data_IF_741249073872
#
_entry.id   IF_741249073872
#
_cell.length_a   1.000
_cell.length_b   1.000
_cell.length_c   1.000
_cell.angle_alpha   90.00
_cell.angle_beta   90.00
_cell.angle_gamma   90.00
#
_symmetry.space_group_name_H-M   'P 1'
#
loop_
_entity.id
_entity.type
_entity.pdbx_description
1 polymer ?
#
# COMPACT_ATOMS: atom_id res chain seq x y z
N UNK A 1 41.14 50.73 -48.63
CA UNK A 1 41.98 50.70 -48.51
C UNK A 1 40.85 48.83 -48.86
N UNK A 2 41.02 48.66 -49.77
CA UNK A 2 42.02 47.87 -50.56
C UNK A 2 42.48 46.46 -50.38
N UNK A 3 41.58 45.61 -50.63
CA UNK A 3 41.60 44.35 -51.21
C UNK A 3 43.14 43.18 -51.22
N UNK A 4 42.05 42.09 -51.30
CA UNK A 4 42.78 40.95 -52.29
C UNK A 4 43.64 40.00 -51.44
N UNK A 5 43.63 38.65 -51.72
CA UNK A 5 43.77 37.24 -52.33
C UNK A 5 44.87 37.21 -53.28
N UNK A 6 46.34 36.25 -53.27
CA UNK A 6 45.97 35.36 -53.49
C UNK A 6 47.46 34.32 -53.41
N UNK A 7 46.91 33.27 -53.68
CA UNK A 7 47.80 32.23 -54.10
C UNK A 7 49.58 31.77 -53.88
N UNK A 8 50.50 30.85 -53.93
CA UNK A 8 50.11 29.33 -54.17
C UNK A 8 51.48 28.69 -54.23
N UNK A 9 51.11 27.03 -54.45
CA UNK A 9 52.06 26.20 -55.04
C UNK A 9 52.95 25.90 -53.96
N UNK A 10 53.95 24.48 -53.79
CA UNK A 10 53.46 23.67 -54.55
C UNK A 10 53.74 22.10 -53.94
N UNK A 11 52.99 21.32 -54.13
CA UNK A 11 52.84 20.15 -54.77
C UNK A 11 54.01 19.04 -53.85
N UNK A 12 53.94 17.44 -53.82
CA UNK A 12 53.70 16.46 -52.51
C UNK A 12 55.04 15.28 -53.04
N UNK A 13 54.70 14.34 -53.03
CA UNK A 13 55.07 12.64 -53.78
C UNK A 13 55.87 11.88 -52.74
N UNK A 14 56.09 10.32 -52.86
CA UNK A 14 55.50 9.90 -51.49
C UNK A 14 56.08 8.71 -51.27
N UNK A 15 55.61 7.55 -50.69
CA UNK A 15 56.22 6.51 -51.09
C UNK A 15 55.02 5.47 -50.44
N UNK A 16 54.39 5.47 -51.67
CA UNK A 16 54.15 3.83 -51.94
C UNK A 16 54.64 2.98 -52.42
N UNK A 17 54.38 1.78 -51.61
CA UNK A 17 54.79 0.69 -52.63
C UNK A 17 53.87 -0.23 -52.92
N UNK A 18 53.82 -0.45 -54.20
CA UNK A 18 53.01 -0.55 -55.10
C UNK A 18 53.45 -2.05 -55.60
N UNK A 19 51.87 -2.94 -56.09
CA UNK A 19 51.86 -4.32 -56.08
C UNK A 19 52.55 -4.70 -57.61
N UNK A 20 53.06 -5.50 -57.76
CA UNK A 20 52.92 -5.97 -59.45
C UNK A 20 52.29 -7.29 -59.61
N UNK A 21 50.97 -7.17 -60.37
CA UNK A 21 50.90 -7.49 -61.90
C UNK A 21 50.90 -8.77 -62.58
N UNK A 22 50.02 -9.57 -62.89
CA UNK A 22 49.10 -9.46 -63.88
C UNK A 22 49.32 -10.15 -65.10
N UNK A 23 48.35 -10.91 -65.87
CA UNK A 23 48.60 -11.67 -67.61
C UNK A 23 49.30 -12.70 -67.26
N UNK A 24 48.23 -14.03 -68.13
CA UNK A 24 47.51 -13.60 -69.12
C UNK A 24 47.77 -14.21 -70.26
N UNK A 25 47.43 -14.98 -70.99
CA UNK A 25 47.75 -15.42 -72.50
C UNK A 25 48.27 -16.73 -73.10
N UNK A 26 47.76 -17.68 -73.32
CA UNK A 26 48.29 -18.64 -74.45
C UNK A 26 49.15 -19.19 -74.69
N UNK A 27 48.77 -20.48 -74.98
CA UNK A 27 49.53 -21.73 -76.05
C UNK A 27 50.46 -22.94 -75.67
N UNK A 28 50.30 -23.72 -76.57
CA UNK A 28 50.65 -24.85 -76.99
C UNK A 28 50.62 -25.88 -75.78
N UNK A 29 50.26 -27.13 -75.57
CA UNK A 29 50.32 -28.42 -76.94
C UNK A 29 51.01 -29.53 -76.58
N UNK A 30 50.31 -30.58 -76.23
CA UNK A 30 50.71 -32.25 -76.66
C UNK A 30 51.57 -32.83 -75.13
N UNK A 31 51.66 -33.99 -74.51
CA UNK A 31 51.67 -34.98 -74.27
C UNK A 31 50.32 -35.77 -74.08
N UNK A 32 50.02 -36.72 -74.98
CA UNK A 32 49.42 -38.23 -74.30
C UNK A 32 50.47 -38.93 -73.28
N UNK A 33 49.56 -40.14 -72.91
CA UNK A 33 50.51 -40.98 -72.09
C UNK A 33 49.38 -41.46 -71.11
N UNK A 34 48.52 -42.83 -71.62
CA UNK A 34 47.75 -43.63 -71.10
C UNK A 34 48.94 -44.26 -70.34
N UNK A 35 48.41 -45.51 -69.55
CA UNK A 35 48.69 -46.11 -68.38
C UNK A 35 47.76 -46.68 -67.49
N UNK A 36 47.19 -47.64 -67.62
CA UNK A 36 46.63 -48.56 -66.53
C UNK A 36 47.37 -49.35 -65.55
N UNK A 37 46.68 -49.47 -64.77
CA UNK A 37 46.51 -50.65 -63.56
C UNK A 37 46.84 -49.94 -62.11
N UNK A 38 45.71 -49.98 -61.22
CA UNK A 38 45.01 -50.84 -60.17
C UNK A 38 45.15 -50.82 -59.44
N UNK A 39 44.31 -51.11 -58.40
CA UNK A 39 43.97 -51.29 -56.74
C UNK A 39 43.70 -50.31 -55.51
N UNK A 40 42.52 -50.22 -55.30
CA UNK A 40 42.42 -49.90 -53.93
C UNK A 40 40.92 -50.62 -53.75
N UNK A 41 41.00 -51.99 -52.78
CA UNK A 41 39.83 -52.97 -52.51
C UNK A 41 39.90 -51.88 -50.97
N UNK A 42 38.38 -52.05 -50.49
CA UNK A 42 38.14 -51.70 -49.44
C UNK A 42 37.99 -51.11 -48.61
N UNK A 43 36.46 -49.45 -48.97
CA UNK A 43 36.57 -48.80 -47.48
C UNK A 43 34.65 -49.01 -47.61
N UNK A 44 34.76 -49.61 -46.52
CA UNK A 44 33.22 -50.37 -45.94
C UNK A 44 32.23 -48.96 -45.93
N UNK A 45 31.41 -49.07 -46.56
CA UNK A 45 29.69 -48.11 -46.19
C UNK A 45 29.50 -47.78 -44.89
N UNK A 46 30.20 -46.39 -44.54
CA UNK A 46 30.11 -45.87 -43.16
C UNK A 46 28.29 -46.26 -42.43
N UNK A 47 28.31 -46.81 -41.89
CA UNK A 47 26.73 -47.16 -41.15
C UNK A 47 26.02 -45.09 -40.98
N UNK A 48 25.12 -45.62 -41.56
CA UNK A 48 23.67 -44.23 -41.31
C UNK A 48 24.04 -43.85 -39.94
N UNK A 49 23.99 -42.88 -40.12
CA UNK A 49 24.38 -42.01 -38.48
C UNK A 49 22.88 -41.83 -37.94
N UNK A 50 22.72 -42.91 -36.92
CA UNK A 50 21.98 -43.02 -35.99
C UNK A 50 21.36 -41.30 -36.01
N UNK A 51 20.37 -41.15 -36.41
CA UNK A 51 19.22 -39.69 -35.49
C UNK A 51 19.32 -39.88 -33.88
N UNK A 52 20.27 -39.45 -34.04
CA UNK A 52 20.45 -39.13 -32.10
C UNK A 52 18.92 -37.75 -31.49
N UNK A 53 17.70 -38.85 -31.54
CA UNK A 53 16.68 -38.23 -31.10
C UNK A 53 16.94 -37.50 -30.10
N UNK A 54 17.10 -35.96 -30.02
CA UNK A 54 17.34 -35.03 -29.57
C UNK A 54 16.77 -35.33 -27.54
N UNK A 55 17.63 -35.64 -26.83
CA UNK A 55 16.50 -36.05 -25.83
C UNK A 55 16.58 -35.13 -25.07
N UNK A 56 15.05 -34.77 -24.94
CA UNK A 56 14.58 -33.73 -24.37
C UNK A 56 14.92 -33.11 -22.99
N UNK A 57 16.22 -32.31 -22.53
CA UNK A 57 16.45 -31.99 -22.02
C UNK A 57 15.62 -31.35 -20.68
N UNK A 58 15.34 -32.35 -19.62
CA UNK A 58 14.56 -31.48 -19.10
C UNK A 58 15.13 -30.73 -18.05
N UNK A 59 14.36 -29.76 -18.24
CA UNK A 59 15.10 -28.03 -17.74
C UNK A 59 14.38 -28.28 -16.08
N UNK A 60 15.76 -28.38 -15.68
CA UNK A 60 15.78 -28.05 -13.88
C UNK A 60 15.00 -27.29 -13.53
N UNK A 61 13.43 -27.20 -12.92
CA UNK A 61 12.70 -26.24 -12.06
C UNK A 61 13.73 -24.99 -10.93
N UNK A 62 14.40 -23.99 -11.24
CA UNK A 62 14.77 -23.13 -10.92
C UNK A 62 14.21 -23.08 -8.93
N UNK A 63 13.81 -23.89 -8.27
CA UNK A 63 13.37 -23.60 -6.63
C UNK A 63 13.96 -22.66 -6.23
N UNK A 64 15.00 -21.74 -6.50
CA UNK A 64 15.03 -20.19 -5.89
C UNK A 64 13.91 -18.96 -7.05
N UNK A 65 13.78 -19.47 -8.15
CA UNK A 65 13.33 -18.62 -8.86
C UNK A 65 10.97 -18.74 -8.36
N UNK A 66 10.99 -19.82 -7.88
CA UNK A 66 9.49 -20.22 -7.09
C UNK A 66 9.47 -19.49 -5.92
N UNK A 67 10.58 -19.36 -4.93
CA UNK A 67 10.38 -18.93 -3.80
C UNK A 67 10.78 -17.73 -3.89
N UNK A 68 11.89 -16.61 -4.97
CA UNK A 68 11.66 -15.93 -5.17
C UNK A 68 9.92 -14.82 -5.93
N UNK A 69 9.33 -15.71 -5.88
CA UNK A 69 8.56 -15.42 -6.99
C UNK A 69 6.94 -15.41 -5.49
N UNK A 70 7.11 -16.64 -4.73
CA UNK A 70 6.13 -16.59 -3.73
C UNK A 70 6.74 -15.30 -2.90
N UNK A 71 7.95 -15.40 -2.10
CA UNK A 71 8.31 -14.51 -0.89
C UNK A 71 8.56 -12.96 -0.97
N UNK A 72 8.99 -12.27 -2.53
CA UNK A 72 9.35 -11.25 -2.68
C UNK A 72 8.04 -10.16 -2.96
N UNK A 73 6.85 -10.95 -3.79
CA UNK A 73 5.38 -10.59 -4.01
C UNK A 73 4.72 -10.19 -2.28
N UNK A 74 4.85 -11.33 -1.71
CA UNK A 74 4.34 -11.48 -0.13
C UNK A 74 4.86 -10.37 1.00
N UNK A 75 6.21 -10.45 0.31
CA UNK A 75 7.18 -9.39 1.89
C UNK A 75 6.38 -8.08 1.10
N UNK A 76 6.49 -7.91 -0.16
CA UNK A 76 6.47 -6.46 -0.74
C UNK A 76 4.77 -5.59 -0.20
N UNK A 77 3.48 -6.82 -0.21
CA UNK A 77 2.71 -6.39 -0.07
C UNK A 77 2.36 -6.37 1.59
N UNK A 78 3.33 -7.33 2.96
CA UNK A 78 3.19 -7.39 3.78
C UNK A 78 3.56 -5.52 4.24
N UNK A 79 5.02 -5.53 4.28
CA UNK A 79 5.66 -4.06 4.67
C UNK A 79 4.44 -3.15 3.97
N UNK A 80 4.12 -3.16 2.91
CA UNK A 80 3.28 -1.67 2.52
C UNK A 80 2.49 -1.04 3.37
N UNK A 81 1.22 -2.86 3.64
CA UNK A 81 0.30 -2.39 3.91
C UNK A 81 0.44 -2.46 5.52
N UNK A 82 1.41 -2.98 6.21
CA UNK A 82 1.73 -2.59 7.29
C UNK A 82 1.99 -1.28 7.45
N UNK A 83 3.07 -0.71 6.77
CA UNK A 83 3.60 0.82 7.19
C UNK A 83 2.24 1.48 7.00
N UNK A 84 1.33 1.28 5.64
CA UNK A 84 0.21 1.66 5.71
C UNK A 84 -1.10 1.77 6.92
N UNK A 85 -0.63 1.12 7.59
CA UNK A 85 -1.92 0.77 8.43
C UNK A 85 -1.69 1.27 9.75
N UNK A 86 -0.31 1.12 10.21
CA UNK A 86 0.09 1.03 11.88
C UNK A 86 0.58 2.59 12.02
N UNK A 87 1.13 2.70 13.01
CA UNK A 87 2.03 4.25 14.14
C UNK A 87 2.13 4.92 12.92
N UNK A 88 3.16 4.11 11.99
CA UNK A 88 4.52 4.46 11.11
C UNK A 88 3.16 5.88 10.39
N UNK A 89 2.49 5.53 9.69
CA UNK A 89 1.50 6.54 8.83
C UNK A 89 0.50 7.83 9.71
N UNK A 90 0.56 7.01 10.99
CA UNK A 90 0.22 8.53 12.12
C UNK A 90 1.62 9.45 12.35
N UNK A 91 2.62 8.55 13.19
CA UNK A 91 3.25 9.72 13.75
C UNK A 91 4.30 10.25 12.35
N UNK A 92 4.36 9.41 11.26
CA UNK A 92 5.52 10.29 10.16
C UNK A 92 5.30 9.70 8.60
N UNK A 93 4.02 10.59 8.68
CA UNK A 93 3.33 10.42 7.21
C UNK A 93 4.70 10.17 6.18
N UNK A 94 5.75 11.50 6.03
CA UNK A 94 6.65 11.52 5.49
C UNK A 94 7.52 10.20 5.31
N UNK A 95 7.91 9.35 6.66
CA UNK A 95 8.67 8.42 6.10
C UNK A 95 7.73 7.03 5.78
N UNK A 96 6.55 7.00 6.02
CA UNK A 96 5.72 6.04 5.29
C UNK A 96 5.42 6.36 3.72
N UNK A 97 5.64 7.79 3.45
CA UNK A 97 5.52 7.97 1.63
C UNK A 97 7.12 7.77 1.14
N UNK A 98 7.92 7.80 1.92
CA UNK A 98 9.26 7.49 1.24
C UNK A 98 9.16 5.86 1.28
N UNK A 99 8.66 4.91 2.28
CA UNK A 99 8.59 3.71 1.96
C UNK A 99 8.09 3.13 0.75
N UNK A 100 6.53 3.61 0.86
CA UNK A 100 5.85 3.46 -0.40
C UNK A 100 6.49 3.49 -1.51
N UNK A 101 7.21 5.09 -1.81
CA UNK A 101 7.69 5.63 -2.52
C UNK A 101 9.19 4.61 -3.23
N UNK A 102 10.21 4.51 -2.46
CA UNK A 102 10.96 3.38 -2.50
C UNK A 102 10.65 2.20 -2.86
N UNK A 103 9.51 1.62 -2.51
CA UNK A 103 9.15 0.59 -2.90
C UNK A 103 8.45 0.40 -4.71
N UNK A 104 7.82 1.59 -4.54
CA UNK A 104 7.48 2.09 -5.90
C UNK A 104 8.64 1.60 -7.17
N UNK A 105 9.71 2.60 -7.11
CA UNK A 105 10.85 2.81 -7.49
C UNK A 105 11.48 1.12 -7.80
N UNK A 106 11.50 0.30 -6.97
CA UNK A 106 11.66 -1.18 -7.01
C UNK A 106 10.74 -1.74 -7.76
N UNK A 107 9.80 -1.59 -7.52
CA UNK A 107 8.61 -2.21 -8.39
C UNK A 107 8.89 -1.96 -10.12
N UNK A 108 9.15 -0.92 -10.04
CA UNK A 108 9.05 -0.34 -11.80
C UNK A 108 10.27 -0.75 -12.08
N UNK A 109 11.76 -1.07 -11.69
CA UNK A 109 12.62 -1.65 -11.77
C UNK A 109 12.87 -2.99 -12.31
N UNK A 110 11.91 -3.96 -11.40
CA UNK A 110 11.63 -4.79 -11.70
C UNK A 110 11.05 -5.38 -12.42
N UNK A 111 9.92 -4.29 -12.65
CA UNK A 111 9.11 -4.21 -14.31
C UNK A 111 10.43 -4.30 -15.77
N UNK A 112 11.10 -2.62 -15.67
CA UNK A 112 12.33 -2.66 -16.59
C UNK A 112 13.09 -4.05 -16.75
N UNK A 113 13.20 -4.54 -16.19
CA UNK A 113 13.72 -5.95 -15.89
C UNK A 113 13.39 -7.10 -16.94
N UNK A 114 11.89 -7.03 -16.25
CA UNK A 114 11.02 -8.09 -17.07
C UNK A 114 10.57 -7.54 -18.36
N UNK A 115 10.71 -6.05 -19.17
CA UNK A 115 10.26 -5.49 -20.16
C UNK A 115 11.66 -5.97 -21.14
N UNK A 116 13.36 -5.85 -20.68
CA UNK A 116 14.40 -6.00 -21.56
C UNK A 116 14.57 -7.25 -21.71
N UNK A 117 13.76 -8.53 -20.34
CA UNK A 117 13.82 -9.68 -20.95
C UNK A 117 12.92 -9.92 -21.99
N UNK A 118 11.76 -9.69 -22.04
CA UNK A 118 10.89 -9.79 -22.95
C UNK A 118 11.16 -9.61 -24.43
N UNK A 119 11.87 -8.68 -24.56
CA UNK A 119 12.55 -7.94 -25.77
C UNK A 119 13.85 -8.65 -26.53
N UNK A 120 14.66 -9.51 -25.37
CA UNK A 120 15.60 -9.98 -25.98
C UNK A 120 15.32 -11.15 -26.46
N UNK A 121 13.87 -12.09 -26.04
CA UNK A 121 13.25 -13.33 -26.25
C UNK A 121 12.43 -12.91 -27.83
N UNK A 122 12.15 -11.86 -27.74
CA UNK A 122 11.76 -11.20 -29.31
C UNK A 122 12.78 -11.51 -30.36
N UNK A 123 13.95 -10.97 -29.80
CA UNK A 123 15.24 -10.91 -31.04
C UNK A 123 16.29 -12.72 -30.56
N UNK A 124 15.41 -13.65 -30.62
CA UNK A 124 16.29 -14.88 -30.49
C UNK A 124 17.42 -14.69 -29.82
N UNK A 125 18.03 -13.93 -28.66
CA UNK A 125 19.13 -13.92 -28.32
C UNK A 125 19.43 -14.81 -26.67
N UNK A 126 18.29 -14.87 -26.35
CA UNK A 126 18.21 -15.04 -24.77
C UNK A 126 18.29 -17.08 -24.69
N UNK A 127 19.09 -17.47 -24.47
CA UNK A 127 18.99 -19.12 -24.16
C UNK A 127 17.97 -19.58 -22.63
N UNK A 128 17.68 -18.00 -21.91
CA UNK A 128 16.60 -18.26 -20.21
C UNK A 128 15.49 -17.67 -20.99
N UNK A 129 14.25 -18.65 -20.40
CA UNK A 129 13.29 -17.90 -20.49
C UNK A 129 12.18 -16.65 -19.46
N UNK A 130 12.11 -15.43 -19.88
CA UNK A 130 11.89 -14.43 -19.48
C UNK A 130 10.87 -14.24 -18.37
N UNK A 131 9.88 -15.66 -18.59
CA UNK A 131 8.41 -15.79 -17.94
C UNK A 131 8.48 -15.80 -16.79
N UNK A 132 9.51 -16.26 -15.60
CA UNK A 132 9.50 -16.04 -14.13
C UNK A 132 9.70 -13.81 -13.94
N UNK A 133 10.39 -13.60 -14.79
CA UNK A 133 10.15 -11.90 -14.18
C UNK A 133 9.21 -11.50 -14.50
N UNK A 134 8.64 -11.28 -15.38
CA UNK A 134 6.63 -11.05 -15.65
C UNK A 134 6.41 -11.74 -14.61
N UNK A 135 6.18 -13.09 -14.45
CA UNK A 135 5.20 -13.34 -13.45
C UNK A 135 5.28 -12.53 -11.99
N UNK A 136 6.56 -12.39 -11.57
CA UNK A 136 6.75 -11.78 -10.37
C UNK A 136 6.99 -10.22 -10.64
N UNK A 137 7.17 -9.53 -11.75
CA UNK A 137 6.33 -7.72 -11.61
C UNK A 137 5.10 -8.01 -11.51
N UNK A 138 4.37 -8.59 -12.21
CA UNK A 138 2.86 -8.25 -12.56
C UNK A 138 2.16 -8.58 -10.79
N UNK A 139 2.44 -9.78 -10.19
CA UNK A 139 1.85 -9.93 -8.81
C UNK A 139 2.51 -9.08 -7.78
N UNK A 140 3.89 -8.52 -8.18
CA UNK A 140 4.54 -7.55 -7.13
C UNK A 140 3.38 -6.58 -7.02
N UNK A 141 3.40 -5.85 -8.79
CA UNK A 141 2.87 -4.29 -8.85
C UNK A 141 1.33 -4.31 -8.28
N UNK A 142 0.46 -5.47 -8.57
CA UNK A 142 -0.61 -5.63 -8.30
C UNK A 142 -0.90 -6.23 -6.82
N UNK A 143 -0.16 -6.96 -5.96
CA UNK A 143 0.03 -6.59 -4.78
C UNK A 143 0.16 -5.02 -3.49
N UNK A 144 1.20 -4.59 -4.26
CA UNK A 144 1.77 -3.08 -3.81
C UNK A 144 -0.07 -2.40 -4.14
N UNK A 145 -0.32 -2.58 -5.11
CA UNK A 145 -1.48 -1.56 -5.55
C UNK A 145 -2.60 -1.81 -4.14
N UNK A 146 -3.27 -3.42 -3.94
CA UNK A 146 -3.98 -3.59 -3.12
C UNK A 146 -3.68 -3.58 -1.79
N UNK A 147 -1.96 -3.89 -1.61
CA UNK A 147 -1.91 -2.95 0.20
C UNK A 147 -1.95 -1.15 0.39
N UNK A 148 -1.79 -0.52 -0.67
CA UNK A 148 -2.47 0.51 -0.80
C UNK A 148 -3.65 0.89 -0.34
N UNK A 149 -4.43 0.14 -1.03
CA UNK A 149 -5.90 0.49 -1.26
C UNK A 149 -6.36 -0.17 -0.03
N UNK A 150 -5.74 -1.35 0.72
CA UNK A 150 -6.06 -2.18 2.36
C UNK A 150 -5.51 -1.02 3.19
N UNK A 151 -4.51 -0.94 3.44
CA UNK A 151 -3.76 -0.42 3.52
C UNK A 151 -4.49 0.78 4.51
N UNK A 152 -4.68 1.60 3.30
CA UNK A 152 -5.24 2.99 3.62
C UNK A 152 -6.91 3.07 4.10
N UNK A 153 -7.61 1.96 3.63
CA UNK A 153 -8.63 2.06 4.17
C UNK A 153 -8.73 1.28 5.70
N UNK A 154 -7.79 0.22 6.04
CA UNK A 154 -7.73 -0.17 7.51
C UNK A 154 -7.56 1.10 8.79
N UNK A 155 -6.32 1.80 8.03
CA UNK A 155 -5.94 3.23 8.58
C UNK A 155 -6.81 4.20 8.62
N UNK A 156 -8.08 4.07 7.98
CA UNK A 156 -9.00 5.66 8.20
C UNK A 156 -10.12 4.76 9.55
N UNK A 157 -10.32 3.72 9.10
CA UNK A 157 -11.69 2.93 9.61
C UNK A 157 -11.49 2.50 11.04
N UNK A 158 -10.01 1.67 11.24
CA UNK A 158 -10.06 1.14 12.74
C UNK A 158 -8.48 1.77 13.04
N UNK A 159 -7.47 2.34 12.75
CA UNK A 159 -6.45 2.68 13.23
C UNK A 159 -6.26 3.92 13.55
N UNK A 160 -6.72 4.62 12.78
CA UNK A 160 -6.84 6.53 13.04
C UNK A 160 -7.48 6.74 14.22
N UNK A 161 -8.65 6.10 14.20
CA UNK A 161 -9.91 6.16 16.19
C UNK A 161 -9.06 5.56 17.11
N UNK A 162 -8.46 4.95 17.18
CA UNK A 162 -7.33 4.17 18.29
C UNK A 162 -6.13 5.09 18.38
N UNK A 163 -5.69 5.72 17.25
CA UNK A 163 -3.93 6.33 17.77
C UNK A 163 -4.84 7.83 18.54
N UNK A 164 -5.78 8.23 17.73
CA UNK A 164 -6.47 9.81 18.09
C UNK A 164 -6.84 10.23 19.23
N UNK A 165 -7.57 9.09 20.07
CA UNK A 165 -7.83 8.83 21.45
C UNK A 165 -7.13 8.18 22.45
N UNK A 166 -6.26 7.18 21.76
CA UNK A 166 -4.96 6.93 22.88
C UNK A 166 -3.76 7.90 22.95
N UNK A 167 -3.48 8.81 22.10
CA UNK A 167 -2.49 9.93 21.93
C UNK A 167 -3.08 10.97 22.92
N UNK A 168 -4.00 10.68 23.55
CA UNK A 168 -4.75 12.05 24.63
C UNK A 168 -4.48 11.26 25.55
N UNK A 169 -5.10 12.33 27.22
CA UNK A 169 -4.72 11.49 28.03
C UNK A 169 -6.22 10.67 28.87
N UNK A 170 -6.10 9.90 29.50
CA UNK A 170 -7.17 9.30 30.12
C UNK A 170 -7.31 9.98 31.59
N UNK A 171 -8.22 10.49 32.25
CA UNK A 171 -9.00 10.80 33.86
C UNK A 171 -9.69 10.12 33.94
N UNK A 172 -9.37 10.05 35.66
CA UNK A 172 -10.72 9.15 36.57
C UNK A 172 -11.25 10.06 37.62
N UNK A 173 -12.42 9.88 37.68
CA UNK A 173 -12.82 10.42 38.81
C UNK A 173 -13.36 11.66 38.70
N UNK A 174 -13.78 12.26 37.68
CA UNK A 174 -13.68 13.46 37.36
C UNK A 174 -15.30 14.03 37.66
N UNK A 175 -15.66 14.80 38.25
CA UNK A 175 -16.59 15.79 38.85
C UNK A 175 -17.13 16.97 38.33
N UNK A 176 -18.12 16.95 36.91
CA UNK A 176 -18.54 17.81 36.25
C UNK A 176 -18.60 19.11 37.04
N UNK A 177 -19.33 19.42 38.34
CA UNK A 177 -19.07 20.52 39.34
C UNK A 177 -18.13 21.47 39.74
N UNK A 178 -17.29 20.23 39.98
CA UNK A 178 -15.82 20.64 40.04
C UNK A 178 -14.70 21.24 39.63
N UNK A 179 -14.83 20.23 38.09
CA UNK A 179 -13.40 20.47 37.04
C UNK A 179 -14.38 21.47 36.31
N UNK A 180 -13.15 22.12 35.44
CA UNK A 180 -13.73 22.83 34.30
C UNK A 180 -13.21 22.18 32.64
N UNK A 181 -14.27 22.61 31.72
CA UNK A 181 -13.71 22.29 30.54
C UNK A 181 -12.08 22.41 30.21
N UNK A 182 -11.63 23.54 30.51
CA UNK A 182 -10.24 24.25 30.97
C UNK A 182 -8.96 23.21 30.64
N UNK A 183 -9.18 22.60 32.31
CA UNK A 183 -8.52 21.89 32.39
C UNK A 183 -8.05 20.29 32.20
N UNK A 184 -9.01 19.64 30.74
CA UNK A 184 -9.46 18.37 30.61
C UNK A 184 -9.60 18.53 28.75
N UNK A 185 -8.54 19.68 28.33
CA UNK A 185 -8.63 20.02 26.51
C UNK A 185 -7.63 19.11 26.05
N UNK A 186 -6.83 18.27 27.04
CA UNK A 186 -6.25 17.04 26.09
C UNK A 186 -6.77 15.93 26.60
N UNK A 187 -7.99 15.75 27.14
CA UNK A 187 -8.52 14.49 27.75
C UNK A 187 -9.16 13.75 26.52
N UNK A 188 -8.60 12.36 25.87
CA UNK A 188 -9.33 11.87 25.35
C UNK A 188 -10.46 10.70 25.74
N UNK A 189 -10.35 10.29 26.96
CA UNK A 189 -11.16 9.11 27.84
C UNK A 189 -11.40 10.05 29.24
N UNK A 190 -12.66 10.48 29.80
CA UNK A 190 -13.03 10.64 31.16
C UNK A 190 -14.00 9.73 31.68
N UNK A 191 -13.11 9.28 32.64
CA UNK A 191 -14.07 8.55 33.47
C UNK A 191 -14.80 8.99 34.99
N UNK A 192 -16.05 9.45 34.63
CA UNK A 192 -16.74 10.65 35.32
C UNK A 192 -16.44 9.91 37.00
N UNK A 193 -17.18 10.84 37.65
CA UNK A 193 -17.78 10.38 39.01
C UNK A 193 -18.89 9.74 38.89
N UNK A 194 -19.21 8.72 40.31
CA UNK A 194 -20.44 8.11 39.96
C UNK A 194 -21.48 8.11 40.07
N UNK A 195 -21.87 9.57 40.36
CA UNK A 195 -22.85 10.26 40.98
C UNK A 195 -23.15 11.06 39.47
N UNK A 196 -22.39 11.00 38.51
CA UNK A 196 -22.50 12.30 37.17
C UNK A 196 -23.34 11.24 36.09
N UNK A 197 -24.24 12.29 36.19
CA UNK A 197 -25.08 11.26 34.84
C UNK A 197 -25.92 12.52 33.83
N UNK A 198 -26.22 12.05 32.72
CA UNK A 198 -27.10 12.92 31.99
C UNK A 198 -27.96 13.72 32.69
N UNK A 199 -27.98 14.99 32.28
CA UNK A 199 -29.40 15.87 32.39
C UNK A 199 -30.47 15.98 31.11
N UNK A 200 -30.97 15.04 30.70
CA UNK A 200 -31.60 15.20 29.95
C UNK A 200 -32.77 16.15 29.87
N UNK A 201 -33.37 16.63 31.01
CA UNK A 201 -33.83 17.98 30.98
C UNK A 201 -33.40 19.44 30.20
N UNK A 202 -32.31 19.26 29.72
CA UNK A 202 -31.19 20.84 29.59
C UNK A 202 -30.55 19.86 28.24
N UNK A 203 -31.52 18.66 27.76
CA UNK A 203 -30.62 18.43 26.60
C UNK A 203 -31.46 19.37 24.83
N UNK A 204 -30.52 19.11 24.35
CA UNK A 204 -30.89 20.24 23.10
C UNK A 204 -30.69 19.49 21.79
N UNK A 205 -30.98 20.07 20.50
CA UNK A 205 -29.97 19.48 19.15
C UNK A 205 -30.37 20.80 18.45
N UNK A 206 -29.51 20.65 17.26
CA UNK A 206 -29.13 21.69 16.45
C UNK A 206 -29.01 20.64 14.86
N UNK A 207 -30.00 21.22 13.52
CA UNK A 207 -30.62 20.55 12.74
C UNK A 207 -29.63 20.72 11.14
N UNK A 208 -28.80 20.24 10.89
CA UNK A 208 -28.18 20.64 9.73
C UNK A 208 -27.91 19.36 9.05
N UNK A 209 -28.58 19.04 8.07
CA UNK A 209 -29.03 17.36 7.19
C UNK A 209 -28.84 16.37 8.17
N UNK A 210 -28.35 16.17 9.52
CA UNK A 210 -28.72 15.28 10.28
C UNK A 210 -28.68 16.25 11.45
N UNK A 211 -29.24 15.57 12.18
CA UNK A 211 -29.62 16.03 13.88
C UNK A 211 -28.81 15.84 14.76
N UNK A 212 -28.02 16.88 15.15
CA UNK A 212 -27.05 17.00 16.60
C UNK A 212 -27.39 17.29 17.62
N UNK A 213 -27.46 16.05 18.29
CA UNK A 213 -27.87 16.04 20.26
C UNK A 213 -27.00 16.51 21.20
N UNK A 214 -27.04 17.01 21.87
CA UNK A 214 -26.00 17.50 23.10
C UNK A 214 -27.21 16.99 24.58
N UNK A 215 -26.87 16.37 25.10
CA UNK A 215 -26.65 16.39 27.00
C UNK A 215 -25.37 16.82 27.83
N UNK A 216 -26.19 17.91 28.77
CA UNK A 216 -25.04 18.02 29.52
C UNK A 216 -24.73 16.92 30.96
N UNK A 217 -23.21 16.90 31.26
CA UNK A 217 -22.66 15.57 32.17
C UNK A 217 -23.16 16.50 33.43
N UNK A 218 -23.51 16.42 34.62
CA UNK A 218 -23.90 16.89 35.50
C UNK A 218 -23.21 15.71 37.04
N UNK A 219 -23.58 16.56 37.89
CA UNK A 219 -23.24 15.41 39.09
C UNK A 219 -24.18 15.49 40.01
N UNK A 220 -24.74 17.11 39.80
CA UNK A 220 -25.80 16.78 41.12
C UNK A 220 -27.18 17.94 40.34
N UNK A 221 -28.15 17.81 40.97
CA UNK A 221 -29.47 18.22 40.08
C UNK A 221 -29.43 19.79 40.54
N UNK A 222 -28.45 20.60 41.63
CA UNK A 222 -27.75 22.01 41.31
C UNK A 222 -27.44 22.80 40.24
N UNK A 223 -27.70 23.77 39.88
CA UNK A 223 -27.26 24.60 38.64
C UNK A 223 -25.63 24.99 38.98
N UNK A 224 -24.95 24.13 38.11
CA UNK A 224 -23.74 24.38 37.93
C UNK A 224 -23.07 25.45 37.44
N UNK A 225 -22.20 26.00 37.90
CA UNK A 225 -21.63 27.49 37.59
C UNK A 225 -21.02 27.37 36.11
N UNK A 226 -20.85 26.41 35.55
CA UNK A 226 -20.74 25.96 34.03
C UNK A 226 -20.91 24.76 33.85
N UNK A 227 -21.79 24.48 32.66
CA UNK A 227 -21.90 23.59 31.91
C UNK A 227 -20.68 22.97 30.75
N UNK A 228 -19.52 22.57 31.40
CA UNK A 228 -18.42 22.12 30.02
C UNK A 228 -18.53 20.56 29.55
N UNK A 229 -19.37 19.97 30.39
CA UNK A 229 -18.88 18.60 30.11
C UNK A 229 -20.69 18.32 29.26
N UNK A 230 -20.50 17.71 28.05
CA UNK A 230 -21.30 17.57 26.82
C UNK A 230 -21.11 15.98 25.99
N UNK A 231 -22.47 15.68 26.62
CA UNK A 231 -22.83 13.89 25.89
C UNK A 231 -23.20 14.08 24.83
N UNK A 232 -22.52 14.13 23.25
CA UNK A 232 -23.38 14.15 22.20
C UNK A 232 -23.47 12.51 21.25
N UNK A 233 -24.40 13.28 20.31
CA UNK A 233 -24.59 12.21 19.02
C UNK A 233 -25.40 12.58 17.83
N UNK A 234 -25.84 11.82 17.32
CA UNK A 234 -26.54 12.16 16.25
C UNK A 234 -27.62 11.44 15.26
N UNK A 235 -29.04 11.61 15.45
CA UNK A 235 -30.44 11.51 15.15
C UNK A 235 -30.66 10.64 16.08
N UNK A 236 -30.60 10.96 17.15
CA UNK A 236 -31.01 10.42 18.70
C UNK A 236 -31.88 11.55 19.59
N UNK A 237 -32.36 12.50 18.62
CA UNK A 237 -33.27 13.20 19.83
C UNK A 237 -34.09 13.57 18.60
N UNK A 238 -35.45 14.49 19.10
CA UNK A 238 -36.35 15.81 18.07
C UNK A 238 -35.06 16.54 17.39
N UNK A 239 -34.58 17.05 18.06
CA UNK A 239 -33.79 18.39 17.89
C UNK A 239 -35.15 19.84 18.65
N UNK A 240 -35.70 19.69 19.16
CA UNK A 240 -36.91 20.86 19.32
C UNK A 240 -37.27 20.36 21.13
N UNK A 241 -37.31 19.42 21.33
CA UNK A 241 -37.45 18.88 22.75
C UNK A 241 -36.32 18.59 23.36
N UNK A 242 -36.41 18.34 25.18
CA UNK A 242 -35.50 18.02 25.46
C UNK A 242 -35.87 16.11 25.65
N UNK A 243 -35.60 15.47 24.88
CA UNK A 243 -35.36 14.56 24.29
C UNK A 243 -34.03 13.19 23.94
N UNK A 244 -33.40 14.04 24.78
CA UNK A 244 -31.62 13.03 24.16
C UNK A 244 -31.80 11.24 24.50
N UNK A 245 -32.40 10.28 23.44
CA UNK A 245 -32.01 9.04 23.82
C UNK A 245 -31.29 8.80 23.14
N UNK A 246 -29.70 8.68 22.98
CA UNK A 246 -28.40 8.24 22.63
C UNK A 246 -28.24 7.20 22.74
N UNK A 247 -27.36 6.41 22.23
CA UNK A 247 -27.11 4.79 23.38
C UNK A 247 -26.26 5.16 24.57
N UNK A 248 -26.84 3.84 25.41
CA UNK A 248 -26.02 4.17 26.62
C UNK A 248 -26.84 5.71 27.80
N UNK A 249 -28.00 6.17 27.12
CA UNK A 249 -28.58 7.58 27.96
C UNK A 249 -28.96 7.01 29.09
N UNK A 250 -29.68 5.84 29.29
CA UNK A 250 -30.27 5.69 30.45
C UNK A 250 -29.36 4.08 31.36
N UNK A 251 -28.36 3.87 30.83
CA UNK A 251 -27.92 2.91 31.49
C UNK A 251 -26.75 3.46 32.65
N UNK A 252 -27.30 3.16 34.10
CA UNK A 252 -26.83 3.36 35.56
C UNK A 252 -25.28 2.71 35.45
N UNK A 253 -24.59 2.05 34.49
CA UNK A 253 -23.32 1.74 34.59
C UNK A 253 -22.36 2.86 33.38
N UNK A 254 -23.35 3.79 32.68
CA UNK A 254 -22.61 4.72 31.57
C UNK A 254 -21.77 5.89 32.84
N UNK A 255 -20.68 6.09 33.27
CA UNK A 255 -20.64 7.00 34.02
C UNK A 255 -19.05 7.48 33.16
N UNK A 256 -19.01 7.23 31.95
CA UNK A 256 -17.65 7.69 30.84
C UNK A 256 -18.28 8.15 29.67
N UNK A 257 -16.62 9.01 29.05
CA UNK A 257 -17.02 9.79 28.25
C UNK A 257 -16.24 9.40 27.04
N UNK A 258 -16.19 8.86 25.74
CA UNK A 258 -15.23 9.38 24.83
C UNK A 258 -15.21 10.38 24.30
N UNK A 259 -13.87 11.41 24.12
CA UNK A 259 -13.94 12.46 23.36
C UNK A 259 -14.30 12.11 21.69
N UNK A 260 -15.38 12.84 21.09
CA UNK A 260 -15.50 13.34 19.74
C UNK A 260 -14.07 14.13 19.28
N UNK A 261 -13.69 13.54 18.13
CA UNK A 261 -12.33 14.01 17.09
C UNK A 261 -13.06 14.12 16.00
N UNK A 262 -13.86 14.38 15.57
CA UNK A 262 -14.41 14.71 14.10
C UNK A 262 -14.79 16.15 14.31
N UNK A 263 -13.55 16.76 13.87
CA UNK A 263 -13.72 18.45 13.63
C UNK A 263 -14.69 18.90 12.96
N UNK A 264 -15.46 18.09 11.83
CA UNK A 264 -16.12 18.72 11.26
C UNK A 264 -17.93 19.16 11.81
N UNK A 265 -18.19 17.79 12.72
CA UNK A 265 -19.00 17.51 13.78
C UNK A 265 -19.23 17.99 14.81
N UNK A 266 -17.84 18.49 15.07
CA UNK A 266 -17.72 19.56 16.50
C UNK A 266 -17.68 20.86 16.70
N UNK A 267 -18.14 21.37 15.25
CA UNK A 267 -18.57 22.92 14.71
C UNK A 267 -20.27 22.67 14.95
N UNK A 268 -20.92 21.84 14.37
CA UNK A 268 -22.20 21.87 14.52
C UNK A 268 -22.71 21.10 16.08
N UNK A 269 -22.23 20.61 16.99
CA UNK A 269 -22.43 19.81 18.14
C UNK A 269 -21.80 21.66 19.22
N UNK A 270 -20.96 22.48 18.66
CA UNK A 270 -21.18 23.93 19.61
C UNK A 270 -22.32 24.60 19.22
N UNK A 271 -22.91 24.71 18.14
CA UNK A 271 -24.24 25.45 17.55
C UNK A 271 -25.40 24.94 18.59
N UNK A 272 -25.58 23.08 19.09
CA UNK A 272 -26.81 22.80 19.70
C UNK A 272 -26.26 23.41 21.20
N UNK A 273 -25.05 23.58 21.71
CA UNK A 273 -24.23 24.12 22.87
C UNK A 273 -25.36 25.41 22.94
N UNK A 274 -24.41 26.32 21.76
CA UNK A 274 -25.24 27.68 22.03
C UNK A 274 -26.87 27.96 22.22
N UNK A 275 -27.76 26.97 21.61
CA UNK A 275 -28.83 26.97 21.10
C UNK A 275 -29.59 26.47 22.69
N UNK A 276 -29.15 25.44 23.53
CA UNK A 276 -29.05 25.15 24.64
C UNK A 276 -28.77 25.96 25.74
N UNK A 277 -28.08 26.63 25.57
CA UNK A 277 -27.34 27.88 26.52
C UNK A 277 -28.42 29.21 26.81
N UNK A 278 -28.80 29.01 25.10
CA UNK A 278 -30.27 30.28 25.20
C UNK A 278 -31.39 29.81 25.41
N UNK A 279 -32.07 28.78 25.65
CA UNK A 279 -33.31 27.62 26.09
C UNK A 279 -33.40 27.88 27.49
N UNK A 280 -32.24 27.34 28.16
CA UNK A 280 -32.23 26.87 29.13
C UNK A 280 -31.40 27.70 30.30
N UNK A 281 -31.20 28.98 29.38
CA UNK A 281 -30.50 29.93 30.58
C UNK A 281 -29.06 29.31 31.12
N UNK A 282 -28.62 28.82 31.03
CA UNK A 282 -26.95 27.99 31.13
C UNK A 282 -25.77 28.63 30.66
N UNK A 283 -24.58 27.98 31.00
CA UNK A 283 -23.63 28.75 30.60
C UNK A 283 -22.79 27.32 30.12
N UNK A 284 -21.94 27.27 28.89
CA UNK A 284 -20.68 26.76 29.05
C UNK A 284 -19.39 27.69 28.76
N UNK A 285 -18.34 27.37 29.74
CA UNK A 285 -17.15 28.20 29.19
C UNK A 285 -16.55 27.70 28.28
N UNK A 286 -15.74 25.92 28.44
CA UNK A 286 -15.21 25.64 27.32
C UNK A 286 -16.01 24.12 27.41
N UNK A 287 -17.09 24.14 26.22
CA UNK A 287 -17.68 22.97 26.04
C UNK A 287 -16.43 21.83 25.05
N UNK A 288 -16.59 20.46 26.15
CA UNK A 288 -16.02 18.91 25.74
C UNK A 288 -17.20 18.30 25.37
N UNK A 289 -16.81 17.80 24.06
CA UNK A 289 -18.16 17.15 23.66
C UNK A 289 -17.38 15.23 23.81
N UNK A 290 -18.37 14.65 24.08
CA UNK A 290 -18.23 13.10 24.41
C UNK A 290 -19.00 12.11 24.57
N UNK A 291 -18.95 11.47 23.41
CA UNK A 291 -19.93 9.69 23.30
C UNK A 291 -20.03 9.66 24.91
N UNK A 292 -21.49 9.06 25.50
CA UNK A 292 -21.53 8.36 26.84
C UNK A 292 -21.54 6.79 26.84
N UNK A 293 -20.51 6.54 27.22
CA UNK A 293 -20.25 4.91 27.06
C UNK A 293 -19.81 4.22 28.49
N UNK A 294 -20.13 3.32 28.99
CA UNK A 294 -19.48 1.99 30.19
C UNK A 294 -18.48 1.88 30.09
N UNK A 295 -17.81 1.64 29.19
CA UNK A 295 -16.53 0.94 29.10
C UNK A 295 -15.79 1.93 27.80
N UNK A 296 -15.14 2.78 27.70
CA UNK A 296 -14.28 3.62 26.99
C UNK A 296 -13.14 2.81 26.26
N UNK A 297 -12.15 2.11 27.24
CA UNK A 297 -10.96 1.37 27.20
C UNK A 297 -11.68 -0.41 26.04
N UNK A 298 -12.65 -0.62 26.80
CA UNK A 298 -13.00 -1.78 25.74
C UNK A 298 -13.26 -1.12 24.26
N UNK A 299 -13.95 -0.22 24.20
CA UNK A 299 -14.20 0.29 22.60
C UNK A 299 -13.21 0.37 21.96
N UNK A 300 -12.34 1.51 22.43
CA UNK A 300 -11.27 1.79 22.30
C UNK A 300 -10.28 0.49 21.82
N UNK A 301 -9.99 -0.46 22.35
CA UNK A 301 -9.06 -1.89 22.19
C UNK A 301 -10.02 -2.39 20.78
N UNK A 302 -11.13 -2.47 21.13
CA UNK A 302 -12.27 -3.22 19.86
C UNK A 302 -11.76 -2.67 18.77
N UNK A 303 -11.22 -1.49 18.46
CA UNK A 303 -10.69 -0.76 16.81
C UNK A 303 -9.63 -1.37 16.85
N UNK A 304 -8.74 -1.30 17.06
CA UNK A 304 -7.06 -2.00 17.28
C UNK A 304 -7.36 -3.63 17.06
N UNK A 305 -7.86 -4.19 18.20
CA UNK A 305 -8.40 -5.77 17.11
C UNK A 305 -8.88 -5.81 16.39
N UNK A 306 -9.73 -5.17 15.49
CA UNK A 306 -10.26 -5.20 14.09
C UNK A 306 -9.64 -4.98 13.53
N UNK A 307 -8.66 -3.41 13.63
CA UNK A 307 -7.82 -3.30 12.54
C UNK A 307 -6.24 -4.37 12.33
N UNK A 308 -5.85 -5.15 13.42
CA UNK A 308 -4.68 -6.07 13.53
C UNK A 308 -5.32 -7.65 13.19
N UNK A 309 -6.61 -7.60 13.33
CA UNK A 309 -7.35 -8.74 12.54
C UNK A 309 -7.35 -9.05 11.34
N UNK A 310 -7.77 -7.88 10.65
CA UNK A 310 -8.30 -7.45 9.50
C UNK A 310 -6.80 -7.80 8.57
N UNK A 311 -5.45 -7.02 9.15
CA UNK A 311 -4.12 -7.07 8.66
C UNK A 311 -3.58 -8.59 8.62
N UNK A 312 -3.81 -9.24 9.94
CA UNK A 312 -3.68 -10.71 9.90
C UNK A 312 -3.82 -11.52 8.94
N UNK A 313 -5.50 -11.26 8.57
CA UNK A 313 -6.24 -12.25 7.26
C UNK A 313 -5.92 -11.77 5.71
N UNK A 314 -5.87 -10.53 5.92
CA UNK A 314 -5.42 -10.07 4.15
C UNK A 314 -4.03 -10.23 4.17
N UNK A 315 -2.96 -10.41 4.85
CA UNK A 315 -1.58 -11.04 4.85
C UNK A 315 -1.89 -12.56 4.36
N UNK A 316 -2.80 -13.05 5.43
CA UNK A 316 -2.31 -14.67 5.56
C UNK A 316 -3.52 -15.09 4.06
N UNK A 317 -4.45 -14.49 3.36
CA UNK A 317 -4.93 -14.82 1.86
C UNK A 317 -4.22 -14.05 1.21
N UNK A 318 -3.66 -13.07 1.28
CA UNK A 318 -2.50 -12.71 0.10
C UNK A 318 -1.33 -14.15 -0.18
N UNK A 319 -0.93 -14.00 0.91
CA UNK A 319 0.08 -15.83 0.41
C UNK A 319 -0.46 -16.59 -0.11
N UNK A 320 -1.77 -17.18 0.95
CA UNK A 320 -2.54 -18.28 -0.15
C UNK A 320 -2.77 -18.12 -1.30
N UNK A 321 -3.32 -16.96 -1.81
CA UNK A 321 -3.26 -16.81 -3.08
C UNK A 321 -2.28 -16.81 -4.11
N UNK A 322 -1.18 -15.92 -3.35
CA UNK A 322 0.41 -15.84 -4.38
C UNK A 322 0.84 -17.63 -3.90
N UNK A 323 0.78 -18.33 -3.67
CA UNK A 323 0.92 -19.54 -3.40
C UNK A 323 0.08 -20.17 -4.76
N UNK A 324 -0.67 -20.37 -4.25
CA UNK A 324 -1.77 -20.98 -5.39
C UNK A 324 -1.28 -20.34 -7.05
N UNK A 325 -1.16 -18.92 -6.99
CA UNK A 325 -0.64 -18.15 -8.65
C UNK A 325 0.55 -18.82 -8.75
N UNK A 326 1.75 -18.96 -7.91
CA UNK A 326 3.10 -19.08 -8.05
C UNK A 326 2.97 -20.83 -8.33
N UNK A 327 1.91 -22.05 -7.83
CA UNK A 327 1.86 -23.50 -8.17
C UNK A 327 1.07 -23.91 -9.41
N UNK A 328 0.07 -22.77 -9.87
CA UNK A 328 -0.47 -23.30 -11.68
C UNK A 328 0.28 -22.06 -12.35
N UNK A 329 1.12 -21.50 -12.35
CA UNK A 329 2.57 -20.81 -13.07
C UNK A 329 3.24 -21.61 -13.66
N UNK A 330 4.03 -22.72 -11.87
CA UNK A 330 4.61 -23.73 -12.22
C UNK A 330 4.57 -25.13 -13.21
N UNK A 331 2.80 -25.35 -12.87
CA UNK A 331 2.48 -26.53 -13.49
C UNK A 331 2.26 -25.71 -15.13
N UNK A 332 1.84 -24.86 -15.55
CA UNK A 332 1.69 -24.06 -16.45
C UNK A 332 3.09 -24.61 -17.32
N UNK A 333 4.20 -23.91 -16.47
CA UNK A 333 5.17 -24.09 -17.41
C UNK A 333 6.02 -25.49 -17.80
N UNK A 334 5.51 -26.54 -16.61
CA UNK A 334 6.09 -27.57 -17.10
C UNK A 334 4.88 -28.41 -17.89
N UNK A 335 3.76 -28.13 -18.36
CA UNK A 335 2.96 -28.78 -19.13
C UNK A 335 3.41 -28.38 -20.71
N UNK A 336 3.34 -26.28 -20.85
CA UNK A 336 3.88 -26.46 -22.02
C UNK A 336 5.35 -26.59 -22.83
N UNK A 337 6.18 -27.10 -21.68
CA UNK A 337 7.53 -27.65 -21.78
C UNK A 337 7.40 -28.89 -22.46
N UNK A 338 6.42 -30.04 -22.20
CA UNK A 338 6.01 -31.38 -22.56
C UNK A 338 5.42 -31.84 -24.06
N UNK A 339 4.48 -30.16 -24.28
CA UNK A 339 4.42 -30.26 -25.79
C UNK A 339 5.53 -29.93 -26.48
#
# INVERSE_FOLDING_TARGET
VSLNLPSGRNRPIPCSWKPHLASGGSGAMQAYGDGFEENQYGAVAAPLDQARLPLKRRRRTNVLALAASLLIPWAAFTTTFGVMSFSIHYQHPQLCGFIVGAGAIFIFACGIMAAKAYVRKRAREAAREPTWYMFISVTLLFGWVIALILGNANFKTNMRPYYDITNLNTYAGVDPAKVHGQTLLDAGRVMFSRTSRLDVSKSFGFKNDNTYCVAPIVSSEEQLAAYDFWAVGINCCSGNRPDFQCEKFDSARAHAGMRLMDSGQTENFKLAVEQAEAAHKIKAGTPLFFHWTEDPIGETNRHQDTGFKFYLLAVLLFFAVQLFLVVMSAIGFIQFNIG
#
